data_IF_723750432627
#
_entry.id   IF_723750432627
#
_cell.length_a   1.000
_cell.length_b   1.000
_cell.length_c   1.000
_cell.angle_alpha   90.00
_cell.angle_beta   90.00
_cell.angle_gamma   90.00
#
_symmetry.space_group_name_H-M   'P 1'
#
loop_
_entity.id
_entity.type
_entity.pdbx_description
1 polymer ?
#
# COMPACT_ATOMS: atom_id res chain seq x y z
N UNK A 1 23.86 -39.58 0.03
CA UNK A 1 24.96 -38.69 -0.95
C UNK A 1 24.11 -37.25 -0.77
N UNK A 2 25.09 -36.76 -0.20
CA UNK A 2 24.73 -34.95 -0.59
C UNK A 2 24.80 -34.07 -1.49
N UNK A 3 24.01 -33.88 -2.08
CA UNK A 3 23.60 -32.58 -3.25
C UNK A 3 24.03 -31.58 -2.61
N UNK A 4 25.49 -30.86 -3.20
CA UNK A 4 26.29 -29.52 -2.83
C UNK A 4 25.09 -28.59 -3.18
N UNK A 5 25.48 -27.72 -2.04
CA UNK A 5 24.82 -26.44 -2.42
C UNK A 5 25.23 -25.51 -3.37
N UNK A 6 24.98 -25.05 -4.19
CA UNK A 6 25.20 -25.03 -5.53
C UNK A 6 25.62 -23.28 -5.11
N UNK A 7 26.57 -22.63 -5.38
CA UNK A 7 26.93 -20.97 -5.08
C UNK A 7 25.59 -19.97 -5.67
N UNK A 8 24.44 -19.94 -5.39
CA UNK A 8 23.94 -19.00 -5.21
C UNK A 8 24.61 -17.42 -4.96
N UNK A 9 25.31 -16.96 -5.93
CA UNK A 9 25.50 -16.16 -6.07
C UNK A 9 24.70 -14.64 -6.77
N UNK A 10 23.66 -13.61 -5.77
CA UNK A 10 23.00 -13.29 -6.96
C UNK A 10 23.56 -12.35 -8.07
N UNK A 11 23.07 -12.62 -9.07
CA UNK A 11 23.49 -12.15 -10.26
C UNK A 11 22.89 -10.62 -10.72
N UNK A 12 23.32 -9.51 -9.79
CA UNK A 12 22.74 -7.92 -9.79
C UNK A 12 23.71 -7.80 -11.04
N UNK A 13 22.07 -6.95 -11.48
CA UNK A 13 22.63 -5.91 -13.25
C UNK A 13 23.48 -4.74 -12.47
N UNK A 14 24.40 -4.84 -13.19
CA UNK A 14 24.87 -3.50 -13.29
C UNK A 14 25.03 -2.76 -15.01
N UNK A 15 25.00 -1.68 -15.00
CA UNK A 15 24.88 -0.65 -15.57
C UNK A 15 26.31 0.55 -15.82
N UNK A 16 26.65 0.78 -16.43
CA UNK A 16 27.91 1.63 -16.90
C UNK A 16 28.07 2.54 -17.80
N UNK A 17 27.84 4.09 -17.37
CA UNK A 17 27.49 4.91 -18.12
C UNK A 17 28.08 5.49 -18.84
N UNK A 18 29.66 4.57 -19.09
CA UNK A 18 30.33 4.95 -19.98
C UNK A 18 30.37 3.62 -21.55
N UNK A 19 29.36 3.03 -20.90
CA UNK A 19 28.94 2.31 -22.15
C UNK A 19 27.92 2.72 -23.52
N UNK A 20 28.95 2.82 -24.40
CA UNK A 20 27.36 3.04 -25.57
C UNK A 20 26.50 2.67 -26.04
N UNK A 21 25.71 1.09 -25.43
CA UNK A 21 24.61 0.84 -25.13
C UNK A 21 23.74 1.41 -23.98
N UNK A 22 24.23 2.23 -23.04
CA UNK A 22 24.18 2.88 -21.76
C UNK A 22 22.18 3.02 -21.38
N UNK A 23 22.39 3.92 -22.85
CA UNK A 23 21.32 4.87 -22.34
C UNK A 23 20.24 3.73 -23.55
N UNK A 24 19.98 3.12 -23.82
CA UNK A 24 19.42 1.52 -24.37
C UNK A 24 18.85 1.08 -23.05
N UNK A 25 20.06 0.34 -23.01
CA UNK A 25 19.67 -0.84 -21.78
C UNK A 25 19.12 0.13 -20.18
N UNK A 26 19.84 1.73 -20.05
CA UNK A 26 19.05 2.29 -18.79
C UNK A 26 17.09 2.58 -19.15
N UNK A 27 16.78 2.64 -20.43
CA UNK A 27 14.79 2.99 -21.33
C UNK A 27 14.76 1.13 -20.61
N UNK A 28 15.18 0.83 -21.49
CA UNK A 28 14.61 -0.56 -21.01
C UNK A 28 14.78 -0.91 -19.17
N UNK A 29 15.22 -0.71 -18.48
CA UNK A 29 14.77 -0.98 -17.45
C UNK A 29 13.74 -0.06 -16.64
N UNK A 30 13.84 1.17 -17.36
CA UNK A 30 12.68 2.14 -16.84
C UNK A 30 11.50 2.19 -17.33
N UNK A 31 11.44 1.53 -18.97
CA UNK A 31 10.00 0.94 -19.53
C UNK A 31 9.22 0.26 -18.72
N UNK A 32 9.58 -0.25 -17.54
CA UNK A 32 9.01 -1.09 -16.75
C UNK A 32 7.20 -0.87 -16.32
N UNK A 33 6.96 1.21 -16.79
CA UNK A 33 5.91 1.38 -16.55
C UNK A 33 4.18 1.02 -17.72
N UNK A 34 5.00 0.57 -18.75
CA UNK A 34 4.27 0.71 -20.10
C UNK A 34 3.54 -0.60 -20.39
N UNK A 35 3.86 -2.04 -19.66
CA UNK A 35 3.27 -3.09 -19.96
C UNK A 35 1.82 -2.79 -19.41
N UNK A 36 0.84 -2.62 -19.50
CA UNK A 36 -0.79 -2.37 -19.05
C UNK A 36 -0.71 -3.73 -19.63
N UNK A 37 -0.74 -5.00 -18.37
CA UNK A 37 -1.41 -6.42 -19.17
C UNK A 37 -2.57 -6.12 -19.15
N UNK A 38 -3.27 -6.27 -20.79
CA UNK A 38 -4.60 -6.29 -20.99
C UNK A 38 -5.38 -7.80 -20.36
N UNK A 39 -4.15 -8.51 -19.95
CA UNK A 39 -5.39 -9.59 -19.40
C UNK A 39 -5.96 -8.73 -18.08
N UNK A 40 -5.45 -8.61 -17.14
CA UNK A 40 -5.52 -7.44 -15.95
C UNK A 40 -6.72 -6.56 -16.10
N UNK A 41 -6.63 -5.74 -16.95
CA UNK A 41 -7.26 -4.52 -17.57
C UNK A 41 -8.51 -5.30 -17.72
N UNK A 42 -8.65 -6.60 -18.92
CA UNK A 42 -9.98 -7.39 -19.36
C UNK A 42 -10.71 -7.94 -17.86
N UNK A 43 -9.88 -8.43 -17.21
CA UNK A 43 -10.48 -8.73 -15.93
C UNK A 43 -10.97 -7.91 -14.47
N UNK A 44 -10.39 -6.67 -14.79
CA UNK A 44 -10.81 -5.34 -13.69
C UNK A 44 -12.09 -5.00 -14.59
N UNK A 45 -12.56 -4.90 -15.66
CA UNK A 45 -13.34 -3.84 -16.31
C UNK A 45 -14.62 -5.18 -16.37
N UNK A 46 -14.22 -6.43 -16.49
CA UNK A 46 -15.28 -7.46 -15.67
C UNK A 46 -15.91 -7.55 -14.25
N UNK A 47 -14.81 -7.38 -13.20
CA UNK A 47 -15.05 -7.47 -12.47
C UNK A 47 -16.13 -6.08 -11.78
N UNK A 48 -15.39 -5.12 -12.48
CA UNK A 48 -16.08 -3.68 -11.37
C UNK A 48 -17.63 -3.50 -12.11
N UNK A 49 -17.90 -4.46 -13.36
CA UNK A 49 -19.36 -4.50 -14.26
C UNK A 49 -20.11 -5.33 -13.24
N UNK A 50 -19.78 -6.56 -12.88
CA UNK A 50 -20.34 -7.53 -11.91
C UNK A 50 -20.99 -7.09 -10.99
N UNK A 51 -19.80 -5.66 -10.30
CA UNK A 51 -20.23 -5.69 -8.36
C UNK A 51 -21.25 -4.73 -8.90
N UNK A 52 -21.09 -3.78 -9.68
CA UNK A 52 -22.21 -2.68 -10.45
C UNK A 52 -23.53 -3.06 -10.19
N UNK A 53 -23.74 -4.68 -10.91
CA UNK A 53 -24.77 -5.00 -11.55
C UNK A 53 -25.11 -5.81 -10.19
N UNK A 54 -24.33 -6.98 -9.89
CA UNK A 54 -25.19 -7.76 -8.92
C UNK A 54 -24.70 -7.80 -6.95
N UNK A 55 -24.44 -6.35 -6.68
CA UNK A 55 -23.91 -6.08 -5.33
C UNK A 55 -22.92 -6.76 -4.83
N UNK A 56 -23.27 -7.09 -3.59
CA UNK A 56 -23.19 -8.06 -2.74
C UNK A 56 -22.92 -9.57 -3.11
N UNK A 57 -23.64 -10.47 -4.28
CA UNK A 57 -23.20 -11.62 -4.45
C UNK A 57 -21.85 -11.20 -5.38
N UNK A 58 -21.80 -10.17 -6.44
CA UNK A 58 -20.35 -10.75 -7.64
C UNK A 58 -18.96 -10.21 -5.99
N UNK A 59 -19.29 -9.15 -4.96
CA UNK A 59 -18.31 -9.18 -3.96
C UNK A 59 -18.10 -10.32 -3.22
N UNK A 60 -19.28 -11.42 -2.84
CA UNK A 60 -19.07 -12.42 -2.20
C UNK A 60 -18.12 -13.81 -3.28
N UNK A 61 -19.03 -13.60 -3.93
CA UNK A 61 -17.99 -14.78 -5.63
C UNK A 61 -16.47 -14.34 -5.70
N UNK A 62 -16.78 -13.27 -5.77
CA UNK A 62 -15.17 -12.77 -6.24
C UNK A 62 -13.97 -13.09 -4.65
N UNK A 63 -14.44 -12.73 -3.63
CA UNK A 63 -14.12 -12.85 -2.32
C UNK A 63 -13.84 -14.33 -2.12
N UNK A 64 -14.36 -15.03 -2.05
CA UNK A 64 -14.78 -16.59 -1.86
C UNK A 64 -13.52 -17.49 -2.60
N UNK A 65 -13.71 -16.79 -4.29
CA UNK A 65 -12.45 -17.63 -5.09
C UNK A 65 -11.55 -17.06 -4.87
N UNK A 66 -10.61 -15.92 -5.01
CA UNK A 66 -9.96 -15.79 -4.54
C UNK A 66 -8.84 -15.31 -3.27
N UNK A 67 -9.78 -15.14 -1.99
CA UNK A 67 -9.33 -15.65 -0.73
C UNK A 67 -9.15 -16.72 -0.27
N UNK A 68 -10.18 -17.80 -0.93
CA UNK A 68 -10.09 -18.66 -0.65
C UNK A 68 -11.06 -19.34 0.44
N UNK A 69 -12.32 -18.72 0.45
CA UNK A 69 -12.87 -18.36 1.53
C UNK A 69 -14.43 -19.25 1.39
N UNK A 70 -15.37 -19.36 2.71
CA UNK A 70 -16.20 -19.85 2.68
C UNK A 70 -17.20 -19.27 3.16
N UNK A 71 -17.30 -18.14 2.84
CA UNK A 71 -18.29 -16.81 3.54
C UNK A 71 -19.71 -16.98 3.33
N UNK A 72 -20.80 -17.18 3.69
CA UNK A 72 -22.10 -17.18 3.50
C UNK A 72 -22.94 -15.93 3.18
N UNK A 73 -21.75 -14.74 3.53
CA UNK A 73 -22.68 -13.25 3.27
C UNK A 73 -21.67 -12.24 3.12
N UNK A 74 -21.54 -11.68 2.12
CA UNK A 74 -20.45 -10.21 2.64
C UNK A 74 -20.53 -9.61 4.20
N UNK A 75 -21.98 -9.67 4.69
CA UNK A 75 -21.54 -9.10 6.32
C UNK A 75 -21.31 -9.95 7.07
N UNK A 76 -21.05 -11.26 6.52
CA UNK A 76 -20.13 -12.16 7.61
C UNK A 76 -18.60 -12.04 7.26
N UNK A 77 -18.02 -10.97 6.49
CA UNK A 77 -17.08 -10.60 6.14
C UNK A 77 -16.36 -9.40 6.76
N UNK A 78 -17.98 -8.27 7.25
CA UNK A 78 -17.56 -7.42 8.04
C UNK A 78 -17.03 -7.54 9.55
N UNK A 79 -15.55 -7.00 10.07
CA UNK A 79 -15.58 -7.69 11.60
C UNK A 79 -16.20 -6.39 12.54
N UNK A 80 -16.43 -7.21 13.52
CA UNK A 80 -16.99 -6.55 15.15
C UNK A 80 -16.05 -5.66 15.76
N UNK A 81 -16.72 -4.80 16.03
CA UNK A 81 -15.30 -3.24 17.07
C UNK A 81 -14.72 -4.53 17.66
N UNK A 82 -15.39 -5.32 18.54
CA UNK A 82 -14.23 -6.13 19.62
C UNK A 82 -13.69 -7.10 19.07
N UNK A 83 -13.64 -7.56 17.81
CA UNK A 83 -12.63 -7.95 16.76
C UNK A 83 -11.08 -7.16 17.03
N UNK A 84 -11.27 -6.00 17.13
CA UNK A 84 -10.24 -4.85 16.55
C UNK A 84 -9.22 -4.40 18.23
N UNK A 85 -10.59 -4.13 19.14
CA UNK A 85 -10.17 -4.53 20.57
C UNK A 85 -9.59 -5.61 20.49
N UNK A 86 -9.79 -6.59 21.33
CA UNK A 86 -9.08 -7.77 20.77
C UNK A 86 -7.83 -8.05 20.55
N UNK A 87 -7.45 -7.53 19.31
CA UNK A 87 -6.49 -6.98 18.50
C UNK A 87 -5.70 -6.88 19.15
N UNK A 88 -6.14 -5.77 19.60
CA UNK A 88 -5.27 -4.33 20.09
C UNK A 88 -4.51 -5.19 22.05
N UNK A 89 -5.51 -5.89 22.69
CA UNK A 89 -5.40 -6.57 23.99
C UNK A 89 -4.26 -7.04 24.28
N UNK A 90 -4.77 -8.40 22.57
CA UNK A 90 -3.73 -9.30 22.51
C UNK A 90 -2.21 -9.25 21.97
N UNK A 91 -1.95 -8.16 22.08
CA UNK A 91 -0.55 -7.76 21.31
C UNK A 91 0.45 -7.90 22.38
N UNK A 92 1.98 -8.24 22.36
CA UNK A 92 2.75 -7.88 22.74
C UNK A 92 2.54 -7.01 23.67
N UNK A 93 3.42 -6.36 24.96
CA UNK A 93 3.52 -5.05 25.80
C UNK A 93 4.26 -4.13 24.70
N UNK A 94 5.29 -4.47 24.05
CA UNK A 94 6.56 -3.99 23.29
C UNK A 94 5.66 -3.18 21.54
N UNK A 95 5.06 -4.33 21.01
CA UNK A 95 4.40 -4.30 20.19
C UNK A 95 3.00 -2.98 19.88
N UNK A 96 2.21 -3.47 21.65
CA UNK A 96 1.49 -2.10 21.02
C UNK A 96 1.66 -1.10 21.61
N UNK A 97 2.82 -0.84 22.44
CA UNK A 97 3.51 0.26 22.39
C UNK A 97 4.57 0.93 21.60
N UNK A 98 4.79 0.43 20.83
CA UNK A 98 5.12 0.61 19.22
C UNK A 98 3.88 1.26 18.14
N UNK A 99 3.28 0.26 18.55
CA UNK A 99 1.61 0.63 17.64
C UNK A 99 1.42 2.13 17.94
N UNK A 100 0.91 2.41 19.52
CA UNK A 100 0.37 3.60 19.71
C UNK A 100 1.37 4.38 19.88
N UNK A 101 3.05 4.82 20.03
CA UNK A 101 3.34 5.95 19.58
C UNK A 101 4.09 6.08 18.32
N UNK A 102 3.93 5.21 16.99
CA UNK A 102 3.49 5.41 15.64
C UNK A 102 2.39 6.33 15.39
N UNK A 103 0.64 5.79 15.88
CA UNK A 103 -0.40 6.40 15.68
C UNK A 103 -0.14 7.78 16.20
N UNK A 104 0.09 8.18 17.65
CA UNK A 104 0.83 9.49 18.15
C UNK A 104 1.29 10.30 17.25
N UNK A 105 2.52 10.02 16.50
CA UNK A 105 3.21 10.56 15.89
C UNK A 105 2.33 11.36 14.47
N UNK A 106 2.05 9.85 13.72
CA UNK A 106 1.35 9.87 12.39
C UNK A 106 0.17 11.41 13.30
N UNK A 107 -0.87 11.29 14.07
CA UNK A 107 -1.22 12.27 14.42
C UNK A 107 -1.40 13.50 14.71
N UNK A 108 -0.13 13.82 15.60
CA UNK A 108 0.47 15.20 15.89
C UNK A 108 1.02 15.39 14.80
N UNK A 109 1.78 15.32 13.38
CA UNK A 109 2.09 15.51 12.05
C UNK A 109 0.29 15.96 11.44
N UNK A 110 -0.45 15.18 11.17
CA UNK A 110 -1.20 15.87 10.61
C UNK A 110 -2.48 16.62 11.41
N UNK A 111 -2.13 16.35 12.31
CA UNK A 111 -2.76 18.11 13.21
C UNK A 111 -1.92 19.59 12.78
N UNK A 112 -0.76 19.09 13.15
CA UNK A 112 -0.17 19.92 12.52
C UNK A 112 -0.04 20.55 11.24
N UNK A 113 -0.08 19.53 10.10
CA UNK A 113 -0.36 20.11 8.84
C UNK A 113 -1.96 20.91 8.37
N UNK A 114 -2.78 20.21 9.31
CA UNK A 114 -4.07 21.11 9.21
C UNK A 114 -3.77 22.62 9.10
N UNK A 115 -3.22 22.17 10.78
CA UNK A 115 -3.67 24.43 10.84
C UNK A 115 -2.85 24.74 9.55
N UNK A 116 -1.65 24.34 9.73
CA UNK A 116 -0.41 25.74 8.67
C UNK A 116 -0.89 24.87 6.69
N UNK A 117 -1.00 24.31 6.56
CA UNK A 117 -1.24 23.94 4.98
C UNK A 117 -2.88 24.72 4.68
N UNK A 118 -3.56 25.53 5.63
CA UNK A 118 -4.87 26.48 4.68
C UNK A 118 -5.84 25.85 4.95
N UNK A 119 -6.29 24.62 5.65
CA UNK A 119 -7.28 23.87 5.73
C UNK A 119 -8.52 24.49 6.21
N UNK A 120 -8.42 25.59 5.89
CA UNK A 120 -9.90 26.60 6.82
C UNK A 120 -10.41 27.43 5.64
N UNK A 121 -11.61 27.58 5.92
CA UNK A 121 -12.75 28.51 5.31
C UNK A 121 -12.34 29.94 5.31
N UNK A 122 -12.47 30.39 4.54
CA UNK A 122 -12.29 32.03 4.44
C UNK A 122 -12.87 32.49 3.33
N UNK A 123 -13.65 33.88 3.66
CA UNK A 123 -14.33 35.37 2.92
C UNK A 123 -13.66 36.44 2.80
N UNK A 124 -14.34 37.41 1.37
CA UNK A 124 -13.90 38.50 1.48
C UNK A 124 -15.00 39.10 0.94
N UNK A 125 -15.20 40.48 1.06
CA UNK A 125 -16.66 41.35 0.20
C UNK A 125 -15.72 42.02 -0.25
N UNK A 126 -16.12 42.37 -1.81
CA UNK A 126 -15.40 43.62 -2.55
C UNK A 126 -16.07 44.73 -2.43
N UNK A 127 -15.83 46.00 -2.83
CA UNK A 127 -16.21 46.99 -2.89
C UNK A 127 -18.03 47.07 -3.46
N UNK A 128 -18.33 46.55 -4.24
CA UNK A 128 -19.49 46.03 -4.94
C UNK A 128 -20.92 45.65 -4.30
N UNK A 129 -19.78 44.66 -3.28
CA UNK A 129 -21.02 44.10 -2.48
C UNK A 129 -20.63 42.68 -2.50
N UNK A 130 -19.95 42.22 -3.35
CA UNK A 130 -19.65 40.80 -4.33
C UNK A 130 -18.82 40.05 -3.12
N UNK A 131 -19.16 38.68 -2.99
CA UNK A 131 -18.96 38.19 -1.48
C UNK A 131 -18.13 36.85 -2.13
N UNK A 132 -16.95 36.79 -2.15
CA UNK A 132 -16.00 36.05 -2.28
C UNK A 132 -15.15 35.13 -1.57
N UNK A 133 -15.28 33.50 -1.92
CA UNK A 133 -14.53 32.46 -0.36
C UNK A 133 -13.94 31.16 -0.88
N UNK A 134 -13.53 30.59 0.18
CA UNK A 134 -13.70 29.04 0.01
C UNK A 134 -13.95 28.85 1.34
N UNK A 135 -14.90 27.87 0.74
CA UNK A 135 -15.58 26.77 1.98
C UNK A 135 -14.90 25.41 1.90
N UNK A 136 -14.11 25.04 2.72
CA UNK A 136 -13.16 23.80 3.36
C UNK A 136 -14.36 22.82 4.25
N UNK A 137 -14.63 21.48 3.96
CA UNK A 137 -15.44 20.74 4.49
C UNK A 137 -14.45 19.71 4.08
N UNK A 138 -14.70 18.32 5.38
CA UNK A 138 -14.28 17.15 5.08
C UNK A 138 -15.28 16.30 4.50
N UNK A 139 -14.57 15.15 4.11
CA UNK A 139 -15.57 14.35 3.12
C UNK A 139 -16.43 13.93 3.92
N UNK A 140 -17.64 13.18 3.42
CA UNK A 140 -18.30 12.37 4.79
C UNK A 140 -18.08 10.97 4.80
N UNK A 141 -17.24 10.08 3.62
CA UNK A 141 -16.94 9.37 3.93
C UNK A 141 -15.51 8.43 2.96
N UNK A 142 -14.61 8.14 3.63
CA UNK A 142 -13.51 7.73 3.55
C UNK A 142 -13.46 6.55 3.29
N UNK A 143 -12.96 5.61 1.87
CA UNK A 143 -12.42 4.15 1.92
C UNK A 143 -10.95 3.95 2.02
N UNK A 144 -10.41 2.99 2.46
CA UNK A 144 -9.01 2.78 2.54
C UNK A 144 -8.64 1.38 2.65
N UNK A 145 -8.01 1.09 1.76
CA UNK A 145 -8.08 0.39 0.50
C UNK A 145 -6.30 -0.48 1.84
N UNK A 146 -6.14 -1.23 2.29
CA UNK A 146 -5.06 -2.36 3.23
C UNK A 146 -4.29 -3.41 2.56
N UNK A 147 -3.57 -3.38 1.78
CA UNK A 147 -3.02 -4.92 1.18
C UNK A 147 -2.89 -5.87 2.32
N UNK A 148 -3.41 -7.04 1.94
CA UNK A 148 -3.09 -8.56 2.63
C UNK A 148 -2.63 -9.21 1.86
N UNK A 149 -1.80 -10.30 2.34
CA UNK A 149 -1.69 -11.75 2.49
C UNK A 149 0.04 -11.76 2.58
N UNK A 150 0.94 -11.46 1.75
CA UNK A 150 2.37 -11.41 1.74
C UNK A 150 3.15 -10.32 3.14
N UNK A 151 2.24 -9.41 3.64
CA UNK A 151 3.26 -8.94 4.52
C UNK A 151 2.10 -8.26 5.05
N UNK A 152 2.19 -7.48 6.27
CA UNK A 152 1.20 -7.36 7.74
C UNK A 152 1.63 -5.28 7.14
N UNK A 153 1.01 -4.70 7.03
CA UNK A 153 1.26 -3.28 6.78
C UNK A 153 0.12 -2.24 7.94
N UNK A 154 0.58 -2.52 9.08
CA UNK A 154 -0.05 -1.17 10.27
C UNK A 154 -0.08 -0.15 9.77
N UNK A 155 1.35 0.18 9.20
CA UNK A 155 1.68 1.34 9.13
C UNK A 155 0.54 2.26 7.91
N UNK A 156 0.54 1.51 6.69
CA UNK A 156 -0.90 2.38 5.99
C UNK A 156 -2.16 2.03 6.41
N UNK A 157 -2.33 1.49 7.65
CA UNK A 157 -3.72 1.80 8.38
C UNK A 157 -2.95 3.03 8.53
N UNK A 158 -2.48 3.47 10.07
CA UNK A 158 -2.50 4.68 10.19
C UNK A 158 -1.89 5.77 9.79
N UNK A 159 -1.58 5.71 8.34
CA UNK A 159 -0.72 6.92 7.70
C UNK A 159 -2.16 7.03 6.79
N UNK A 160 -3.24 5.47 6.29
CA UNK A 160 -3.96 6.41 5.84
C UNK A 160 -5.39 7.15 6.97
N UNK A 161 -5.62 6.14 7.96
CA UNK A 161 -6.92 6.62 8.77
C UNK A 161 -6.61 7.46 9.43
N UNK A 162 -5.80 7.73 10.11
CA UNK A 162 -5.70 8.74 11.07
C UNK A 162 -6.11 10.34 10.22
N UNK A 163 -4.95 10.38 8.86
CA UNK A 163 -5.03 11.72 8.14
C UNK A 163 -6.57 12.21 7.91
N UNK A 164 -7.54 10.82 7.67
CA UNK A 164 -8.64 11.13 7.62
C UNK A 164 -10.11 11.80 8.85
N UNK A 165 -9.19 10.64 10.27
CA UNK A 165 -9.91 11.45 10.76
C UNK A 165 -9.73 12.50 11.71
N UNK A 166 -8.11 13.70 11.47
CA UNK A 166 -7.75 14.62 11.50
C UNK A 166 -8.45 15.67 10.40
N UNK A 167 -8.90 15.29 8.74
CA UNK A 167 -9.18 16.17 8.22
C UNK A 167 -10.81 16.66 8.87
N UNK A 168 -11.47 15.56 9.56
CA UNK A 168 -13.06 15.31 9.98
C UNK A 168 -13.58 14.28 9.34
N UNK A 169 -13.36 13.54 8.59
CA UNK A 169 -14.14 12.33 8.01
C UNK A 169 -15.01 11.87 8.73
N UNK A 170 -16.37 11.36 8.65
CA UNK A 170 -17.17 11.35 10.22
C UNK A 170 -17.30 9.61 9.36
N UNK A 171 -17.13 9.03 8.82
CA UNK A 171 -16.95 7.49 8.90
C UNK A 171 -15.97 6.95 7.96
N UNK A 172 -15.08 6.02 8.48
CA UNK A 172 -14.32 5.32 7.51
C UNK A 172 -14.00 4.34 7.41
N UNK A 173 -14.19 3.31 6.25
CA UNK A 173 -14.62 2.36 6.23
C UNK A 173 -13.38 1.59 5.57
N UNK A 174 -12.51 0.57 6.23
CA UNK A 174 -11.63 -0.29 5.76
C UNK A 174 -12.10 -1.32 5.49
N UNK A 175 -11.30 -1.58 3.86
CA UNK A 175 -11.27 -3.21 3.08
C UNK A 175 -9.69 -3.89 3.69
N UNK A 176 -9.84 -4.88 3.70
CA UNK A 176 -8.23 -5.64 3.37
C UNK A 176 -8.32 -7.26 3.83
N UNK A 177 -8.50 -8.17 1.93
CA UNK A 177 -7.82 -9.14 1.53
C UNK A 177 -7.36 -9.89 3.24
N UNK A 178 -8.41 -11.25 3.06
CA UNK A 178 -7.45 -11.97 4.41
C UNK A 178 -7.44 -13.65 3.44
N UNK A 179 -6.61 -13.74 2.73
CA UNK A 179 -6.24 -15.26 1.74
C UNK A 179 -6.78 -16.32 3.38
N UNK A 180 -6.92 -17.02 3.16
CA UNK A 180 -7.38 -18.25 3.82
C UNK A 180 -7.91 -17.90 5.19
N UNK A 181 -8.45 -16.70 5.29
CA UNK A 181 -9.27 -16.41 6.59
C UNK A 181 -8.22 -16.16 7.53
N UNK A 182 -6.48 -15.64 7.08
CA UNK A 182 -5.98 -15.48 8.15
C UNK A 182 -5.77 -13.33 8.47
N UNK A 183 -5.99 -13.71 9.57
CA UNK A 183 -6.12 -12.11 10.12
C UNK A 183 -5.08 -11.72 10.81
N UNK A 184 -3.84 -10.50 10.18
CA UNK A 184 -3.21 -10.19 11.27
C UNK A 184 -3.78 -9.03 12.25
N UNK A 185 -3.16 -9.17 13.59
CA UNK A 185 -3.50 -8.50 14.65
C UNK A 185 -3.13 -7.11 15.02
N UNK A 186 -2.21 -7.13 13.87
CA UNK A 186 -1.41 -5.57 14.33
C UNK A 186 -1.98 -4.63 13.34
N UNK A 187 -2.62 -4.79 11.87
CA UNK A 187 -3.31 -4.75 11.46
C UNK A 187 -5.19 -4.10 11.47
N UNK A 188 -5.15 -4.83 12.42
CA UNK A 188 -6.68 -4.66 12.95
C UNK A 188 -6.82 -4.03 14.40
N UNK A 189 -5.52 -4.05 15.08
CA UNK A 189 -4.69 -2.72 16.11
C UNK A 189 -4.57 -1.21 15.47
N UNK A 190 -4.24 -1.77 14.41
CA UNK A 190 -4.02 0.25 13.64
C UNK A 190 -5.06 0.61 12.93
N UNK A 191 -6.15 -0.61 13.11
CA UNK A 191 -7.27 0.13 12.44
C UNK A 191 -8.15 0.56 13.78
N UNK A 192 -8.36 -0.13 15.02
CA UNK A 192 -8.84 0.59 16.09
C UNK A 192 -7.60 1.81 16.55
N UNK A 193 -6.85 1.77 16.41
CA UNK A 193 -6.13 3.19 16.75
C UNK A 193 -5.84 4.16 15.81
N UNK A 194 -6.39 3.78 14.57
CA UNK A 194 -6.60 5.15 13.68
C UNK A 194 -7.86 5.55 13.34
N UNK A 195 -8.96 4.90 14.29
CA UNK A 195 -10.46 5.02 14.37
C UNK A 195 -10.68 4.37 13.21
N UNK A 196 -10.95 3.75 12.65
CA UNK A 196 -11.88 2.75 11.56
C UNK A 196 -13.10 2.42 12.14
N UNK A 197 -14.07 2.93 11.61
CA UNK A 197 -15.54 2.72 11.79
C UNK A 197 -15.82 0.90 11.31
N UNK A 198 -15.67 0.67 10.23
CA UNK A 198 -16.10 -0.18 9.63
C UNK A 198 -14.93 -1.20 8.75
N UNK A 199 -14.77 -2.64 8.86
CA UNK A 199 -13.75 -3.11 8.70
C UNK A 199 -14.39 -4.75 7.68
N UNK A 200 -14.27 -4.26 6.39
CA UNK A 200 -14.69 -5.75 6.11
C UNK A 200 -12.99 -6.34 5.01
N UNK A 201 -13.15 -7.75 5.38
CA UNK A 201 -12.22 -8.45 5.25
C UNK A 201 -12.53 -9.23 3.74
N UNK A 202 -12.40 -7.97 2.61
CA UNK A 202 -12.14 -8.11 1.19
C UNK A 202 -11.50 -7.42 0.60
N UNK A 203 -10.90 -7.75 -0.38
CA UNK A 203 -9.53 -7.49 -1.54
C UNK A 203 -9.99 -7.52 -2.85
N UNK A 204 -9.06 -6.96 -3.40
CA UNK A 204 -8.94 -7.17 -5.12
C UNK A 204 -9.65 -5.92 -5.84
N UNK A 205 -10.23 -6.09 -6.86
CA UNK A 205 -10.76 -5.35 -7.58
C UNK A 205 -12.44 -5.06 -7.42
N UNK A 206 -12.54 -6.34 -6.78
CA UNK A 206 -14.03 -6.18 -5.73
C UNK A 206 -14.63 -5.41 -4.72
N UNK A 207 -13.39 -4.93 -3.80
CA UNK A 207 -13.51 -4.46 -3.00
C UNK A 207 -13.17 -2.85 -3.41
N UNK A 208 -12.32 -2.77 -4.22
CA UNK A 208 -12.34 -1.10 -4.82
C UNK A 208 -14.06 -0.77 -5.69
N UNK A 209 -14.64 -1.75 -6.30
CA UNK A 209 -15.71 -1.79 -6.74
C UNK A 209 -17.08 -1.39 -5.76
N UNK A 210 -17.17 -2.58 -4.45
CA UNK A 210 -17.50 -2.11 -3.45
C UNK A 210 -17.34 -0.91 -2.97
N UNK A 211 -16.64 -0.08 -2.62
CA UNK A 211 -16.20 0.81 -2.13
C UNK A 211 -16.23 2.08 -3.40
N UNK A 212 -16.57 2.21 -4.51
CA UNK A 212 -17.14 3.00 -5.45
C UNK A 212 -18.11 3.19 -5.49
N UNK A 213 -18.81 2.31 -5.52
CA UNK A 213 -20.52 1.92 -6.09
C UNK A 213 -20.98 2.00 -5.21
N UNK A 214 -20.65 1.06 -3.89
CA UNK A 214 -21.54 0.96 -2.79
C UNK A 214 -22.34 -0.33 -3.27
N UNK A 215 -22.71 -1.29 -2.26
CA UNK A 215 -23.52 -2.75 -2.60
C UNK A 215 -24.58 -2.82 -0.91
N UNK A 216 -25.24 -3.45 -0.98
CA UNK A 216 -26.11 -3.59 -0.35
C UNK A 216 -25.86 -3.48 1.28
N UNK A 217 -24.50 -4.30 1.37
CA UNK A 217 -23.31 -4.17 3.11
C UNK A 217 -22.84 -3.38 3.16
N UNK A 218 -21.91 -3.06 1.65
CA UNK A 218 -20.73 -2.07 1.85
C UNK A 218 -20.95 -0.47 1.59
N UNK A 219 -21.47 0.30 1.96
CA UNK A 219 -21.54 1.86 1.80
C UNK A 219 -20.64 1.94 0.62
N UNK A 220 -20.66 2.86 -0.39
CA UNK A 220 -19.94 3.81 -1.26
C UNK A 220 -19.31 5.01 -0.40
N UNK A 221 -17.96 5.47 -0.92
CA UNK A 221 -17.48 6.42 -0.10
C UNK A 221 -17.26 7.31 -1.12
N UNK A 222 -16.47 8.48 -0.42
CA UNK A 222 -16.41 9.72 -1.69
C UNK A 222 -14.73 9.37 -2.13
N UNK A 223 -13.99 8.80 -1.58
CA UNK A 223 -12.40 8.63 -1.92
C UNK A 223 -12.05 7.56 -1.34
N UNK A 224 -11.47 7.27 -2.44
CA UNK A 224 -10.21 5.45 -1.64
C UNK A 224 -9.24 5.74 -2.10
N UNK A 225 -8.78 5.31 -0.66
CA UNK A 225 -7.06 5.91 -0.37
C UNK A 225 -6.42 4.16 -0.18
N UNK A 226 -5.11 4.20 -0.40
CA UNK A 226 -4.26 3.39 0.13
C UNK A 226 -3.43 2.28 -1.01
N UNK A 227 -2.46 1.63 -0.98
CA UNK A 227 -1.59 1.02 -2.17
C UNK A 227 -2.55 -0.23 -2.40
N UNK A 228 -2.15 -0.76 -3.36
CA UNK A 228 -2.21 -2.63 -3.93
C UNK A 228 -1.74 -3.07 -5.20
N UNK A 229 -2.18 -4.49 -5.33
CA UNK A 229 -1.85 -4.64 -6.57
C UNK A 229 -1.85 -4.15 -7.66
N UNK A 230 -1.14 -4.43 -8.91
CA UNK A 230 -1.84 -4.16 -10.43
C UNK A 230 -4.00 -4.01 -10.25
N UNK A 231 -4.22 -5.53 -9.88
CA UNK A 231 -5.72 -5.21 -9.74
C UNK A 231 -6.54 -4.24 -9.60
N UNK A 232 -5.78 -4.06 -8.32
CA UNK A 232 -6.44 -2.38 -7.56
C UNK A 232 -5.59 -1.15 -8.12
N UNK A 233 -4.97 -1.34 -8.65
CA UNK A 233 -4.14 0.26 -9.46
C UNK A 233 -4.99 0.21 -11.00
N UNK A 234 -5.61 -0.99 -11.33
CA UNK A 234 -6.68 -0.65 -12.33
C UNK A 234 -7.61 -0.39 -11.94
N UNK A 235 -8.54 -1.44 -10.98
CA UNK A 235 -9.61 -0.62 -10.48
C UNK A 235 -10.09 0.44 -10.21
N UNK A 236 -8.89 1.10 -9.00
CA UNK A 236 -8.98 2.59 -8.97
C UNK A 236 -8.71 3.79 -10.48
N UNK A 237 -7.93 3.05 -11.16
CA UNK A 237 -8.27 4.37 -12.54
C UNK A 237 -9.34 4.17 -13.03
N UNK A 238 -10.02 2.77 -12.96
CA UNK A 238 -11.30 2.91 -14.38
C UNK A 238 -12.62 3.49 -12.98
N UNK A 239 -12.90 3.40 -11.62
CA UNK A 239 -13.35 4.14 -10.87
C UNK A 239 -13.33 5.69 -10.63
N UNK A 240 -12.12 6.07 -11.16
CA UNK A 240 -11.82 7.20 -10.83
C UNK A 240 -13.44 8.63 -11.89
N UNK A 241 -13.62 9.19 -11.52
CA UNK A 241 -14.38 10.57 -11.94
C UNK A 241 -15.98 9.64 -11.08
N UNK A 242 -16.07 8.68 -10.95
CA UNK A 242 -17.30 8.07 -9.83
C UNK A 242 -17.24 7.95 -8.26
N UNK A 243 -15.74 8.39 -7.77
CA UNK A 243 -15.33 8.22 -6.46
C UNK A 243 -13.78 8.57 -6.88
N UNK A 244 -13.47 9.33 -5.60
CA UNK A 244 -12.17 10.46 -5.66
C UNK A 244 -10.93 9.53 -5.81
N UNK A 245 -9.87 9.53 -5.67
CA UNK A 245 -8.53 8.29 -5.26
C UNK A 245 -7.57 9.33 -4.60
N UNK A 246 -6.65 8.54 -4.11
CA UNK A 246 -5.48 9.41 -3.35
C UNK A 246 -4.35 9.31 -5.29
N UNK A 247 -3.70 8.60 -5.65
CA UNK A 247 -2.98 7.93 -6.58
C UNK A 247 -3.13 6.83 -7.28
N UNK A 248 -2.73 6.43 -8.55
CA UNK A 248 -2.41 4.96 -9.17
C UNK A 248 -0.98 4.95 -8.81
N UNK A 249 -0.82 3.81 -7.66
CA UNK A 249 0.67 3.61 -7.30
C UNK A 249 1.17 2.62 -8.38
N UNK A 250 2.07 2.57 -8.40
CA UNK A 250 3.27 1.93 -9.36
C UNK A 250 4.25 0.90 -8.30
N UNK A 251 4.78 -0.55 -8.49
CA UNK A 251 5.87 -0.74 -7.78
C UNK A 251 6.58 -0.05 -7.18
N UNK A 252 7.16 0.44 -5.91
CA UNK A 252 7.77 0.88 -5.06
C UNK A 252 9.08 0.57 -5.48
N UNK A 253 9.90 1.50 -5.73
CA UNK A 253 11.84 2.19 -6.27
C UNK A 253 12.29 2.72 -4.66
N UNK A 254 13.12 2.36 -4.42
CA UNK A 254 14.16 2.97 -3.70
C UNK A 254 16.06 3.48 -4.28
N UNK A 255 16.29 4.65 -4.49
CA UNK A 255 17.58 5.05 -5.24
C UNK A 255 18.39 5.30 -3.89
N UNK A 256 19.20 4.67 -4.18
CA UNK A 256 20.71 4.73 -3.34
C UNK A 256 21.51 5.57 -3.58
N UNK A 257 21.68 7.01 -3.27
CA UNK A 257 22.70 7.75 -4.02
C UNK A 257 23.96 7.82 -2.81
N UNK A 258 25.22 7.29 -3.31
CA UNK A 258 26.21 7.55 -2.60
C UNK A 258 27.70 7.55 -2.90
N UNK A 259 28.70 8.33 -2.24
CA UNK A 259 29.98 8.47 -2.56
C UNK A 259 31.00 7.51 -2.45
N UNK A 260 30.71 6.42 -1.88
CA UNK A 260 31.73 4.83 -1.41
C UNK A 260 32.13 5.59 -0.21
N UNK A 261 32.28 6.49 0.70
CA UNK A 261 32.62 6.72 2.07
C UNK A 261 31.63 6.20 3.13
N UNK A 262 30.32 5.68 2.98
CA UNK A 262 29.50 5.02 4.14
C UNK A 262 30.01 3.75 4.09
N UNK A 263 29.21 2.88 5.16
CA UNK A 263 29.47 1.44 5.17
C UNK A 263 28.17 0.62 4.09
N UNK A 264 29.27 -0.42 3.45
CA UNK A 264 28.36 -1.32 2.49
C UNK A 264 27.49 -1.52 2.59
N UNK A 265 27.33 -2.75 3.97
CA UNK A 265 26.25 -3.09 4.40
C UNK A 265 25.17 -2.06 4.66
N UNK A 266 25.32 -1.06 5.48
CA UNK A 266 24.06 -0.55 5.50
C UNK A 266 23.20 -0.07 3.83
N UNK A 267 24.46 0.40 3.38
CA UNK A 267 24.10 0.31 1.57
C UNK A 267 23.16 -0.93 1.07
N UNK A 268 23.61 -2.20 1.63
CA UNK A 268 22.92 -3.29 1.38
C UNK A 268 21.16 -3.42 2.05
N UNK A 269 21.32 -3.27 3.19
CA UNK A 269 20.13 -3.09 4.17
C UNK A 269 19.08 -2.51 3.35
N UNK A 270 19.36 -0.81 2.76
CA UNK A 270 18.78 -0.04 2.88
C UNK A 270 18.23 -0.34 1.40
N UNK A 271 18.97 -1.45 0.41
CA UNK A 271 18.31 -1.73 -0.71
C UNK A 271 17.40 -2.73 -0.23
N UNK A 272 17.92 -3.78 0.64
CA UNK A 272 17.33 -4.84 0.82
C UNK A 272 15.64 -4.22 1.70
N UNK A 273 15.65 -3.10 2.16
CA UNK A 273 14.20 -2.73 3.06
C UNK A 273 12.93 -1.93 1.76
N UNK A 274 13.56 -1.77 0.29
CA UNK A 274 12.96 -2.45 -0.84
C UNK A 274 12.50 -2.98 -1.24
N UNK A 275 13.60 -4.07 -1.45
CA UNK A 275 13.57 -5.51 -2.18
C UNK A 275 12.71 -6.20 -1.54
N UNK A 276 12.51 -6.24 0.06
CA UNK A 276 11.56 -7.17 0.55
C UNK A 276 9.99 -6.64 0.30
N UNK A 277 9.05 -5.20 -0.18
CA UNK A 277 7.92 -5.54 -0.04
C UNK A 277 7.87 -6.36 -1.45
N UNK A 278 8.39 -6.82 -2.49
CA UNK A 278 7.43 -7.10 -3.89
C UNK A 278 8.57 -7.40 -4.76
N UNK A 279 8.14 -8.38 -5.75
CA UNK A 279 9.65 -9.24 -6.61
C UNK A 279 9.55 -8.21 -7.49
N UNK A 280 8.69 -7.18 -7.73
CA UNK A 280 8.68 -6.30 -9.06
C UNK A 280 9.08 -5.17 -8.68
N UNK A 281 9.33 -4.19 -7.04
CA UNK A 281 10.09 -3.74 -6.34
C UNK A 281 11.58 -3.27 -6.85
N UNK A 282 11.93 -2.23 -7.15
CA UNK A 282 13.19 -1.60 -7.73
C UNK A 282 14.12 -1.17 -6.58
N UNK A 283 14.99 -1.93 -6.91
CA UNK A 283 16.18 -1.10 -5.62
C UNK A 283 17.65 -0.58 -6.77
N UNK A 284 17.72 0.68 -6.54
CA UNK A 284 19.22 0.84 -7.31
C UNK A 284 19.79 1.51 -6.42
N UNK A 285 20.99 1.14 -6.73
CA UNK A 285 22.54 1.99 -5.81
C UNK A 285 23.09 2.61 -7.17
N UNK A 286 23.36 4.17 -7.17
CA UNK A 286 23.93 4.66 -8.08
C UNK A 286 25.88 5.49 -6.81
N UNK A 287 26.80 5.18 -7.57
CA UNK A 287 27.94 5.29 -6.80
C UNK A 287 28.74 5.45 -8.34
N UNK A 288 29.76 6.33 -8.18
CA UNK A 288 31.09 6.36 -8.58
C UNK A 288 32.48 5.49 -8.52
N UNK A 289 32.18 5.12 -7.30
CA UNK A 289 33.39 4.51 -6.79
C UNK A 289 33.19 2.24 -7.00
N UNK A 290 33.45 2.19 -8.21
CA UNK A 290 33.14 0.55 -8.82
C UNK A 290 33.45 -0.37 -7.61
N UNK A 291 34.64 -0.01 -6.76
CA UNK A 291 35.13 -0.66 -5.45
C UNK A 291 33.84 -0.85 -4.88
N UNK A 292 33.65 0.00 -4.44
CA UNK A 292 32.54 0.12 -3.13
C UNK A 292 31.98 -1.03 -3.73
N UNK A 293 31.40 -0.65 -5.26
CA UNK A 293 29.83 -1.46 -5.98
C UNK A 293 30.00 -2.59 -5.60
N UNK A 294 31.39 -3.30 -5.44
CA UNK A 294 31.76 -4.73 -5.48
C UNK A 294 31.61 -4.73 -3.91
N UNK A 295 31.83 -3.99 -3.06
CA UNK A 295 31.57 -4.20 -1.06
C UNK A 295 30.52 -4.34 -1.06
N UNK A 296 29.35 -3.31 -1.81
CA UNK A 296 27.84 -3.34 -1.40
C UNK A 296 27.38 -5.13 -2.44
N UNK A 297 28.22 -5.55 -3.19
CA UNK A 297 27.45 -6.63 -3.75
C UNK A 297 28.14 -7.95 -2.66
N UNK A 298 29.12 -7.46 -2.48
CA UNK A 298 29.78 -8.73 -0.78
C UNK A 298 28.70 -9.07 0.06
N UNK A 299 28.28 -7.90 0.30
CA UNK A 299 27.38 -7.28 1.43
C UNK A 299 25.99 -7.87 1.49
N UNK A 300 25.38 -7.56 0.29
CA UNK A 300 24.41 -8.08 -0.09
C UNK A 300 24.64 -9.38 -0.16
N UNK A 301 25.33 -10.52 -1.00
CA UNK A 301 25.47 -11.89 -0.38
C UNK A 301 25.94 -12.35 0.89
N UNK A 302 26.43 -11.77 1.65
CA UNK A 302 26.84 -12.26 3.12
C UNK A 302 24.84 -12.20 3.71
N UNK A 303 24.54 -10.64 3.72
CA UNK A 303 23.43 -10.58 4.18
C UNK A 303 22.09 -11.20 4.53
N UNK A 304 21.96 -11.80 2.92
CA UNK A 304 20.43 -12.04 2.50
C UNK A 304 20.30 -13.19 2.98
N UNK A 305 21.30 -14.52 2.95
CA UNK A 305 20.86 -15.69 3.70
C UNK A 305 20.04 -15.08 5.38
N UNK A 306 20.40 -14.23 5.96
CA UNK A 306 19.81 -13.88 7.33
C UNK A 306 18.55 -13.25 7.34
N UNK A 307 18.34 -12.91 6.27
CA UNK A 307 17.01 -11.92 5.90
C UNK A 307 15.72 -12.73 5.99
N UNK A 308 14.61 -12.59 6.76
CA UNK A 308 13.45 -13.07 6.73
C UNK A 308 12.28 -13.23 5.80
N UNK A 309 12.47 -12.09 4.61
CA UNK A 309 12.33 -12.27 3.17
C UNK A 309 13.07 -12.49 2.26
N UNK A 310 13.99 -13.23 2.30
CA UNK A 310 15.34 -13.78 1.32
C UNK A 310 14.89 -14.35 -0.12
N UNK A 311 13.64 -14.84 0.05
CA UNK A 311 13.61 -15.23 -1.51
C UNK A 311 12.46 -14.05 -2.09
N UNK A 312 11.77 -13.09 -1.12
CA UNK A 312 11.52 -12.20 -2.12
C UNK A 312 12.36 -11.33 -2.58
N UNK A 313 13.31 -10.62 -1.81
CA UNK A 313 14.59 -9.74 -2.11
C UNK A 313 15.52 -9.98 -3.32
N UNK A 314 16.27 -11.69 -3.43
CA UNK A 314 16.76 -12.32 -4.36
C UNK A 314 15.57 -12.54 -5.37
N UNK A 315 14.61 -12.46 -5.70
CA UNK A 315 13.71 -11.71 -7.11
C UNK A 315 13.70 -10.46 -7.53
N UNK A 316 13.65 -10.04 -6.40
CA UNK A 316 13.78 -8.47 -6.80
C UNK A 316 14.96 -7.92 -7.31
N UNK A 317 16.21 -8.07 -6.44
CA UNK A 317 17.54 -7.76 -6.81
C UNK A 317 17.90 -8.76 -7.98
#
# INVERSE_FOLDING_TARGET
LTETDTDMSLKIRKLDSSDAAFNATLAAVLAFEASEDEAIERAVAQILADVKTRGDAAVLDYTNRFDRLNASSVAALELPVAALEAALEGLAPKQRAALEAAAARVRGYHEKQKIECGSHSWQYTEADGTVLGQKVTPLDRAGIYVPGGKAAYPSSVLMNAIPARVAGVREIVMVVPTPDGVQNPLVLAAALLGGVDRVFTIGGAQAVAALAYGTETVPAVDKICGPGNAYVASAKRRVFGTVGIDMIAGPSEILVLCDGTTDPRWVAMDLFSQAEHDELAQSILLCPDEAFIARVEDAINELLPTMPRRDVIARSL
#
